data_IF_054882979247
#
_entry.id   IF_054882979247
#
_cell.length_a   1.000
_cell.length_b   1.000
_cell.length_c   1.000
_cell.angle_alpha   90.00
_cell.angle_beta   90.00
_cell.angle_gamma   90.00
#
_symmetry.space_group_name_H-M   'P 1'
#
loop_
_entity.id
_entity.type
_entity.pdbx_description
1 polymer ?
#
# COMPACT_ATOMS: atom_id res chain seq x y z
N UNK A 1 5.93 -23.84 -10.86
CA UNK A 1 6.34 -22.20 -10.94
C UNK A 1 7.58 -21.92 -10.47
N UNK A 2 8.62 -22.17 -11.16
CA UNK A 2 10.28 -22.14 -10.68
C UNK A 2 10.37 -20.77 -10.88
N UNK A 3 10.72 -19.98 -10.20
CA UNK A 3 10.90 -18.64 -10.00
C UNK A 3 10.89 -17.32 -9.14
N UNK A 4 11.96 -16.70 -8.53
CA UNK A 4 11.90 -15.98 -7.38
C UNK A 4 10.03 -15.11 -7.54
N UNK A 5 9.79 -14.82 -8.54
CA UNK A 5 8.83 -13.48 -9.28
C UNK A 5 7.62 -14.42 -9.36
N UNK A 6 6.63 -14.99 -9.21
CA UNK A 6 5.37 -15.45 -9.48
C UNK A 6 4.56 -14.73 -10.09
N UNK A 7 4.41 -13.52 -10.41
CA UNK A 7 3.34 -12.78 -11.21
C UNK A 7 4.14 -12.72 -12.47
N UNK A 8 5.66 -12.57 -12.53
CA UNK A 8 6.34 -12.60 -14.08
C UNK A 8 6.15 -14.10 -14.94
N UNK A 9 6.47 -15.08 -13.97
CA UNK A 9 5.79 -16.38 -14.34
C UNK A 9 5.06 -16.52 -14.70
N UNK A 10 3.87 -15.91 -13.95
CA UNK A 10 2.55 -16.16 -14.43
C UNK A 10 2.19 -15.40 -15.49
N UNK A 11 2.52 -14.39 -15.62
CA UNK A 11 2.74 -13.93 -17.43
C UNK A 11 3.16 -14.57 -18.37
N UNK A 12 4.37 -14.99 -18.17
CA UNK A 12 4.70 -15.69 -19.04
C UNK A 12 4.03 -16.74 -19.44
N UNK A 13 3.20 -17.80 -18.56
CA UNK A 13 2.56 -18.72 -18.99
C UNK A 13 1.31 -18.61 -19.41
N UNK A 14 0.87 -17.21 -18.93
CA UNK A 14 -0.57 -16.55 -19.86
C UNK A 14 0.08 -16.18 -21.64
N UNK A 15 0.82 -15.50 -21.68
CA UNK A 15 1.37 -15.41 -23.09
C UNK A 15 1.57 -16.46 -23.81
N UNK A 16 1.62 -18.20 -23.28
CA UNK A 16 1.22 -19.22 -23.94
C UNK A 16 0.08 -20.13 -23.86
N UNK A 17 -0.59 -19.98 -22.68
CA UNK A 17 -1.55 -20.58 -22.36
C UNK A 17 -2.94 -19.77 -22.10
N UNK A 18 -2.75 -18.59 -23.19
CA UNK A 18 -3.95 -17.42 -22.83
C UNK A 18 -4.15 -16.93 -21.36
N UNK A 19 -5.00 -16.29 -21.15
CA UNK A 19 -5.64 -15.14 -20.23
C UNK A 19 -6.04 -15.61 -19.30
N UNK A 20 -6.86 -16.62 -19.10
CA UNK A 20 -7.34 -17.51 -18.14
C UNK A 20 -6.61 -19.34 -18.18
N UNK A 21 -6.24 -19.40 -16.98
CA UNK A 21 -5.30 -20.71 -16.96
C UNK A 21 -5.75 -20.99 -15.86
N UNK A 22 -6.13 -22.51 -16.26
CA UNK A 22 -6.21 -23.37 -14.29
C UNK A 22 -5.22 -24.07 -14.38
N UNK A 23 -4.66 -23.64 -12.90
CA UNK A 23 -3.45 -24.61 -12.45
C UNK A 23 -4.22 -25.22 -11.33
N UNK A 24 -3.01 -26.31 -11.01
CA UNK A 24 -3.48 -27.49 -9.80
C UNK A 24 -1.80 -26.76 -8.74
N UNK A 25 -2.14 -26.16 -7.70
CA UNK A 25 -1.30 -25.69 -7.26
C UNK A 25 -1.41 -26.38 -5.34
N UNK A 26 -0.34 -27.67 -5.55
CA UNK A 26 -0.66 -28.34 -4.33
C UNK A 26 -1.68 -29.24 -4.21
N UNK A 27 -3.13 -29.17 -3.49
CA UNK A 27 -4.43 -29.08 -2.90
C UNK A 27 -4.98 -28.54 -3.61
N UNK A 28 -4.85 -27.24 -3.59
CA UNK A 28 -5.77 -26.30 -4.29
C UNK A 28 -5.59 -25.60 -5.65
N UNK A 29 -6.81 -25.80 -6.53
CA UNK A 29 -7.46 -25.63 -7.79
C UNK A 29 -7.68 -24.10 -7.63
N UNK A 30 -6.57 -23.30 -8.74
CA UNK A 30 -6.36 -21.97 -9.09
C UNK A 30 -6.36 -21.47 -10.29
N UNK A 31 -7.24 -20.77 -10.48
CA UNK A 31 -7.51 -20.19 -11.73
C UNK A 31 -6.65 -18.91 -11.80
N UNK A 32 -6.03 -18.54 -13.01
CA UNK A 32 -5.02 -17.21 -13.06
C UNK A 32 -5.99 -16.52 -14.55
N UNK A 33 -5.97 -15.33 -13.82
CA UNK A 33 -6.44 -14.33 -14.77
C UNK A 33 -5.40 -12.81 -14.87
N UNK A 34 -5.20 -12.60 -16.74
CA UNK A 34 -4.28 -12.01 -16.97
C UNK A 34 -4.64 -11.10 -17.60
N UNK A 35 -5.84 -10.90 -18.14
CA UNK A 35 -6.20 -9.64 -18.89
C UNK A 35 -7.63 -9.07 -18.14
N UNK A 36 -8.06 -7.61 -18.67
CA UNK A 36 -8.42 -6.53 -18.33
C UNK A 36 -9.95 -7.49 -19.15
N UNK A 37 -10.37 -7.65 -19.99
CA UNK A 37 -11.89 -8.72 -19.78
C UNK A 37 -12.17 -9.60 -19.24
N UNK A 38 -11.06 -10.50 -18.81
CA UNK A 38 -11.19 -11.36 -17.83
C UNK A 38 -11.83 -10.87 -16.43
N UNK A 39 -10.90 -9.62 -16.08
CA UNK A 39 -11.24 -9.03 -14.77
C UNK A 39 -12.11 -8.50 -15.08
N UNK A 40 -12.79 -7.72 -15.40
CA UNK A 40 -14.27 -7.02 -15.69
C UNK A 40 -15.02 -8.62 -15.83
N UNK A 41 -15.17 -9.53 -15.90
CA UNK A 41 -15.83 -10.38 -16.02
C UNK A 41 -16.19 -11.09 -14.18
N UNK A 42 -15.38 -11.38 -13.48
CA UNK A 42 -14.73 -11.65 -12.13
C UNK A 42 -14.81 -10.26 -11.52
N UNK A 43 -14.47 -9.12 -11.52
CA UNK A 43 -14.81 -8.07 -10.57
C UNK A 43 -15.97 -7.25 -10.67
N UNK A 44 -16.09 -7.02 -11.88
CA UNK A 44 -17.89 -6.12 -12.32
C UNK A 44 -18.90 -6.86 -12.31
N UNK A 45 -19.12 -7.95 -13.20
CA UNK A 45 -19.85 -8.93 -13.56
C UNK A 45 -20.78 -9.81 -11.95
N UNK A 46 -19.59 -10.87 -12.19
CA UNK A 46 -19.47 -11.40 -10.72
C UNK A 46 -19.00 -11.43 -9.70
N UNK A 47 -18.91 -9.78 -9.24
CA UNK A 47 -18.18 -9.52 -8.16
C UNK A 47 -18.92 -10.71 -6.91
N UNK A 48 -20.12 -10.62 -6.68
CA UNK A 48 -20.50 -10.79 -5.50
C UNK A 48 -19.93 -12.38 -5.35
N UNK A 49 -20.17 -13.45 -6.24
CA UNK A 49 -19.49 -14.60 -6.66
C UNK A 49 -18.07 -14.83 -5.94
N UNK A 50 -17.35 -13.47 -6.54
CA UNK A 50 -15.65 -13.59 -6.10
C UNK A 50 -15.33 -13.05 -4.87
N UNK A 51 -16.59 -11.86 -4.08
CA UNK A 51 -16.16 -11.44 -3.14
C UNK A 51 -15.32 -12.21 -1.73
N UNK A 52 -15.23 -13.26 -1.95
CA UNK A 52 -14.31 -14.28 -0.67
C UNK A 52 -12.62 -13.98 -0.90
N UNK A 53 -12.25 -13.66 0.43
CA UNK A 53 -10.80 -14.00 0.39
C UNK A 53 -10.16 -15.72 0.53
N UNK A 54 -9.35 -16.33 -0.14
CA UNK A 54 -8.90 -17.33 0.33
C UNK A 54 -7.82 -17.53 1.83
N UNK A 55 -8.51 -18.59 2.10
CA UNK A 55 -7.26 -18.94 3.60
C UNK A 55 -6.05 -18.82 3.37
N UNK A 56 -5.23 -18.03 4.12
CA UNK A 56 -3.65 -18.11 4.25
C UNK A 56 -3.31 -18.44 5.28
N UNK A 57 -1.96 -18.99 5.64
CA UNK A 57 -1.96 -19.73 7.08
C UNK A 57 -1.58 -18.67 7.54
N UNK A 58 -0.64 -17.64 7.11
CA UNK A 58 -0.18 -16.30 7.86
C UNK A 58 -0.83 -15.51 8.38
N UNK A 59 -2.29 -15.31 7.67
CA UNK A 59 -3.26 -14.72 8.21
C UNK A 59 -3.87 -15.07 9.42
N UNK A 60 -4.33 -16.37 9.14
CA UNK A 60 -4.67 -17.50 10.63
C UNK A 60 -4.19 -16.94 11.83
N UNK A 61 -2.27 -17.09 11.43
CA UNK A 61 -1.76 -16.41 12.74
C UNK A 61 -1.83 -14.98 13.29
N UNK A 62 -2.08 -14.58 12.48
CA UNK A 62 -1.41 -12.78 12.56
C UNK A 62 -2.93 -12.23 12.57
N UNK A 63 -4.26 -12.24 12.14
CA UNK A 63 -5.15 -12.26 13.02
C UNK A 63 -6.22 -12.75 13.79
N UNK A 64 -6.30 -11.61 14.63
CA UNK A 64 -6.53 -12.03 16.43
C UNK A 64 -8.15 -12.59 15.70
N UNK A 65 -8.58 -13.96 16.15
CA UNK A 65 -10.17 -14.39 15.98
C UNK A 65 -10.64 -14.19 14.77
N UNK A 66 -9.71 -14.40 13.96
CA UNK A 66 -10.05 -13.93 12.47
C UNK A 66 -11.20 -12.71 11.77
N UNK A 67 -10.67 -11.40 12.74
CA UNK A 67 -10.94 -10.49 12.72
C UNK A 67 -10.34 -9.65 11.53
N UNK A 68 -9.38 -9.77 10.96
CA UNK A 68 -9.07 -9.28 10.09
C UNK A 68 -10.04 -8.44 9.12
N UNK A 69 -10.07 -7.15 8.94
CA UNK A 69 -11.25 -6.47 7.65
C UNK A 69 -10.17 -6.57 6.41
N UNK A 70 -9.36 -6.68 6.40
CA UNK A 70 -8.76 -7.17 4.86
C UNK A 70 -8.88 -8.37 4.27
N UNK A 71 -9.30 -9.68 4.74
CA UNK A 71 -8.79 -11.16 5.17
C UNK A 71 -10.35 -11.93 5.32
N UNK A 72 -10.88 -11.43 6.33
CA UNK A 72 -12.11 -11.65 6.41
C UNK A 72 -13.95 -12.27 5.32
N UNK A 73 -14.19 -13.24 5.84
CA UNK A 73 -15.21 -13.79 5.02
C UNK A 73 -15.87 -12.75 4.58
N UNK A 74 -16.64 -12.86 3.11
CA UNK A 74 -17.58 -11.75 2.77
C UNK A 74 -19.14 -12.02 3.45
N UNK A 75 -19.01 -11.29 4.30
CA UNK A 75 -20.52 -11.44 5.56
C UNK A 75 -20.80 -10.31 6.11
N UNK A 76 -21.57 -10.18 7.61
CA UNK A 76 -22.38 -8.69 7.89
C UNK A 76 -20.94 -8.31 8.81
N UNK A 77 -20.23 -8.94 9.30
CA UNK A 77 -19.35 -8.59 9.79
C UNK A 77 -17.81 -7.78 9.16
N UNK A 78 -17.73 -8.54 7.74
CA UNK A 78 -17.02 -7.59 7.10
C UNK A 78 -17.65 -6.29 6.71
N UNK A 79 -18.73 -6.69 6.27
CA UNK A 79 -19.09 -5.01 5.67
C UNK A 79 -19.61 -4.19 6.55
N UNK A 80 -19.83 -4.65 8.29
CA UNK A 80 -19.53 -3.68 9.01
C UNK A 80 -18.29 -3.25 9.45
N UNK A 81 -17.62 -3.49 9.44
CA UNK A 81 -15.67 -3.05 9.21
C UNK A 81 -15.36 -2.40 7.89
N UNK A 82 -15.82 -2.66 7.08
CA UNK A 82 -15.61 -2.02 6.19
C UNK A 82 -15.87 -0.99 5.73
N UNK A 83 -17.18 -0.81 6.65
CA UNK A 83 -18.23 0.58 6.44
C UNK A 83 -17.34 1.21 7.29
N UNK A 84 -16.94 1.15 8.81
CA UNK A 84 -16.29 1.87 9.37
C UNK A 84 -14.66 2.41 8.80
N UNK A 85 -14.01 1.53 8.74
CA UNK A 85 -13.06 1.91 7.85
C UNK A 85 -12.72 3.03 6.65
N UNK A 86 -14.31 2.79 5.86
CA UNK A 86 -14.54 4.32 5.00
C UNK A 86 -14.85 5.26 5.24
N UNK A 87 -15.74 5.29 6.41
CA UNK A 87 -16.39 5.99 6.74
C UNK A 87 -15.49 7.18 8.04
N UNK A 88 -15.23 6.28 8.56
CA UNK A 88 -14.79 7.32 10.08
C UNK A 88 -13.40 7.45 9.78
N UNK A 89 -12.42 6.06 9.32
CA UNK A 89 -10.78 5.90 9.13
C UNK A 89 -10.31 6.27 8.23
N UNK A 90 -10.97 6.31 6.95
CA UNK A 90 -10.36 6.76 5.56
C UNK A 90 -11.38 7.26 4.70
N UNK A 91 -12.18 8.26 5.33
CA UNK A 91 -12.91 9.30 4.50
C UNK A 91 -12.22 10.31 3.90
N UNK A 92 -12.48 10.76 3.01
CA UNK A 92 -11.42 12.05 2.14
C UNK A 92 -11.72 13.15 3.72
N UNK A 93 -12.69 13.56 4.43
CA UNK A 93 -12.44 14.34 5.51
C UNK A 93 -11.62 13.71 6.34
N UNK A 94 -11.24 12.74 7.04
CA UNK A 94 -10.23 11.71 7.92
C UNK A 94 -9.03 12.08 6.69
N UNK A 95 -9.04 11.91 5.96
CA UNK A 95 -7.36 11.82 5.50
C UNK A 95 -7.32 13.41 5.25
N UNK A 96 -8.17 14.59 5.30
CA UNK A 96 -7.52 15.92 5.18
C UNK A 96 -6.78 16.30 6.31
N UNK A 97 -7.74 15.69 7.66
CA UNK A 97 -7.44 16.32 8.76
C UNK A 97 -6.09 15.88 9.20
N UNK A 98 -5.44 14.82 8.47
CA UNK A 98 -3.66 14.13 9.17
C UNK A 98 -2.93 15.21 7.96
N UNK A 99 -3.55 16.34 7.08
CA UNK A 99 -2.66 17.08 6.08
C UNK A 99 -1.22 17.64 6.63
N UNK A 100 -1.73 18.20 7.89
CA UNK A 100 -0.38 18.67 8.51
C UNK A 100 0.58 17.70 9.09
N UNK A 101 0.23 16.12 9.46
CA UNK A 101 0.75 15.63 9.27
C UNK A 101 1.98 15.04 8.27
N UNK A 102 1.57 15.33 7.23
CA UNK A 102 1.50 14.72 6.65
C UNK A 102 2.76 15.71 5.60
N UNK A 103 2.43 16.96 5.86
CA UNK A 103 3.09 18.31 5.57
C UNK A 103 4.70 18.38 6.35
N UNK A 104 4.35 18.68 7.53
CA UNK A 104 5.43 18.16 8.78
C UNK A 104 6.27 17.57 8.65
N UNK A 105 5.99 15.75 8.85
CA UNK A 105 6.67 14.77 7.92
C UNK A 105 7.57 14.66 6.88
N UNK A 106 6.96 15.59 5.81
CA UNK A 106 7.63 15.95 4.81
C UNK A 106 8.93 16.97 4.55
N UNK A 107 8.27 17.64 5.21
CA UNK A 107 9.25 19.03 5.81
C UNK A 107 10.76 18.28 6.83
N UNK A 108 10.56 17.06 7.49
CA UNK A 108 11.64 16.99 8.33
C UNK A 108 12.30 15.76 7.30
N UNK A 109 11.96 14.90 6.21
CA UNK A 109 12.37 14.57 4.81
C UNK A 109 13.21 15.16 4.54
N UNK A 110 13.12 16.14 4.13
CA UNK A 110 13.59 17.49 3.11
C UNK A 110 14.64 17.67 4.11
N UNK A 111 14.77 18.06 5.10
CA UNK A 111 15.84 18.91 6.63
C UNK A 111 16.82 17.09 6.00
N UNK A 112 16.00 16.25 6.26
CA UNK A 112 17.41 15.18 6.52
C UNK A 112 18.11 15.05 5.59
N UNK A 113 17.55 15.03 4.37
CA UNK A 113 18.41 14.85 3.18
C UNK A 113 19.12 15.99 2.82
N UNK A 114 18.65 17.49 2.94
CA UNK A 114 19.51 18.12 3.27
C UNK A 114 20.90 18.51 4.19
N UNK A 115 20.51 17.69 5.01
CA UNK A 115 21.89 17.42 6.10
C UNK A 115 22.72 16.12 5.42
N UNK A 116 22.78 15.55 4.23
CA UNK A 116 23.77 14.75 3.87
C UNK A 116 24.61 15.86 3.31
N UNK A 117 24.60 16.81 2.61
CA UNK A 117 25.45 18.10 2.41
C UNK A 117 26.14 17.26 0.94
N UNK A 118 25.23 16.50 -0.14
CA UNK A 118 25.93 16.35 -1.01
C UNK A 118 26.39 14.65 -0.84
N UNK A 119 26.62 13.78 0.00
CA UNK A 119 26.52 12.64 0.14
C UNK A 119 25.69 11.61 -0.71
N UNK A 120 25.86 10.62 -0.68
CA UNK A 120 24.87 9.25 -0.93
C UNK A 120 24.22 8.82 0.18
N UNK A 121 22.99 8.82 -0.23
CA UNK A 121 21.38 8.91 1.13
C UNK A 121 20.94 7.53 0.21
N UNK A 122 20.43 7.38 1.37
CA UNK A 122 19.44 6.10 0.99
C UNK A 122 18.14 5.90 0.60
N UNK A 123 17.57 6.89 -0.45
CA UNK A 123 16.69 7.30 -0.61
C UNK A 123 15.36 6.23 -0.04
N UNK A 124 15.49 4.92 -0.45
CA UNK A 124 14.25 4.26 -0.16
C UNK A 124 13.76 4.05 1.25
N UNK A 125 15.05 4.30 2.56
CA UNK A 125 15.01 4.30 3.79
C UNK A 125 14.35 5.62 4.36
N UNK A 126 14.52 6.58 3.78
CA UNK A 126 14.22 7.71 4.00
C UNK A 126 12.85 8.00 3.71
N UNK A 127 12.28 7.56 3.20
CA UNK A 127 10.61 7.53 2.26
C UNK A 127 10.48 6.44 3.09
N UNK A 128 10.66 5.37 3.56
CA UNK A 128 9.31 4.29 4.42
C UNK A 128 9.93 5.29 5.60
N UNK A 129 10.85 5.55 6.42
CA UNK A 129 10.48 6.18 7.07
C UNK A 129 9.68 7.90 7.42
N UNK A 130 9.55 8.01 6.47
CA UNK A 130 8.94 9.06 6.38
C UNK A 130 6.93 9.09 6.42
N UNK A 131 6.86 7.62 5.59
CA UNK A 131 5.72 7.00 5.55
C UNK A 131 5.16 6.42 6.60
N UNK A 132 6.41 5.75 7.46
CA UNK A 132 6.02 5.36 8.76
C UNK A 132 5.73 5.94 10.13
N UNK A 133 6.27 7.49 10.23
CA UNK A 133 6.09 8.38 10.57
C UNK A 133 4.85 9.27 10.38
N UNK A 134 4.65 9.47 9.33
CA UNK A 134 2.75 9.86 8.80
C UNK A 134 1.67 8.33 9.06
N UNK A 135 2.08 7.83 9.14
CA UNK A 135 1.13 6.36 9.23
C UNK A 135 1.28 6.20 10.64
N UNK A 136 2.25 6.13 11.54
CA UNK A 136 2.16 6.53 12.85
C UNK A 136 1.13 7.50 13.56
N UNK A 137 1.43 8.68 12.94
CA UNK A 137 0.95 9.71 13.61
C UNK A 137 -0.61 10.00 13.67
N UNK A 138 -1.03 9.44 12.07
CA UNK A 138 -2.58 9.32 11.79
C UNK A 138 -2.57 8.23 12.63
N UNK A 139 -2.43 6.85 12.75
CA UNK A 139 -2.97 5.74 13.16
C UNK A 139 -3.11 6.22 15.31
N UNK A 140 -1.78 7.30 15.97
CA UNK A 140 -1.46 6.84 17.43
C UNK A 140 -1.04 8.04 18.04
N UNK A 141 -1.61 9.31 17.19
CA UNK A 141 -1.33 10.59 17.23
C UNK A 141 0.03 10.92 17.35
N UNK A 142 1.22 10.28 17.54
CA UNK A 142 2.54 10.45 17.87
C UNK A 142 3.55 9.45 17.02
N UNK A 143 5.06 10.03 16.95
CA UNK A 143 5.42 9.35 15.97
C UNK A 143 5.61 7.52 17.05
N UNK A 144 5.57 6.47 16.54
CA UNK A 144 5.59 5.01 17.04
C UNK A 144 7.31 5.36 17.91
N UNK A 145 7.42 4.80 18.87
CA UNK A 145 8.66 4.92 20.06
C UNK A 145 8.81 3.22 19.66
N UNK A 146 8.62 2.52 18.70
CA UNK A 146 8.34 1.23 18.35
C UNK A 146 8.54 0.67 17.10
N UNK A 147 9.20 1.89 16.29
CA UNK A 147 9.28 2.21 14.68
C UNK A 147 10.22 0.86 14.50
N UNK A 148 11.37 0.94 14.51
CA UNK A 148 12.39 -0.15 14.21
C UNK A 148 11.90 -1.49 14.51
N UNK A 149 10.59 -1.61 15.48
CA UNK A 149 10.23 -2.86 15.93
C UNK A 149 8.96 -3.49 14.46
N UNK A 150 8.42 -2.28 14.66
CA UNK A 150 7.14 -2.17 13.47
C UNK A 150 7.86 -2.49 12.08
N UNK A 151 8.81 -1.73 11.45
CA UNK A 151 9.72 -2.03 10.26
C UNK A 151 10.25 -3.20 10.53
N UNK A 152 10.73 -4.01 11.26
CA UNK A 152 11.43 -5.12 10.91
C UNK A 152 10.04 -6.23 10.95
N UNK A 153 9.39 -5.95 11.52
CA UNK A 153 7.41 -6.94 11.69
C UNK A 153 7.46 -6.43 10.35
N UNK A 154 7.10 -5.19 9.46
CA UNK A 154 6.18 -5.44 8.26
C UNK A 154 7.22 -6.17 7.08
N UNK A 155 8.72 -5.62 7.38
CA UNK A 155 9.45 -6.68 6.38
C UNK A 155 9.44 -8.40 6.72
N UNK A 156 9.36 -8.61 7.45
CA UNK A 156 9.05 -9.84 8.18
C UNK A 156 8.03 -10.62 7.09
N UNK A 157 6.73 -9.84 7.86
CA UNK A 157 5.09 -10.17 7.33
C UNK A 157 4.73 -10.44 6.16
N UNK A 158 5.77 -8.86 5.41
CA UNK A 158 5.54 -9.09 3.52
C UNK A 158 6.03 -10.37 3.12
N UNK A 159 7.03 -10.73 3.26
CA UNK A 159 7.45 -11.66 2.83
C UNK A 159 7.18 -13.14 3.03
N UNK A 160 6.58 -13.74 4.70
CA UNK A 160 5.96 -14.40 4.42
C UNK A 160 4.44 -15.04 4.15
N UNK A 161 3.40 -13.47 4.30
CA UNK A 161 2.39 -13.78 3.82
C UNK A 161 2.14 -14.28 2.64
N UNK A 162 2.85 -13.90 1.45
CA UNK A 162 2.83 -13.89 0.23
C UNK A 162 1.50 -15.04 -0.69
N UNK A 163 1.19 -16.20 0.82
CA UNK A 163 0.37 -16.92 0.14
C UNK A 163 0.50 -18.11 -0.62
N UNK A 164 1.90 -18.53 -0.78
CA UNK A 164 2.43 -19.54 -1.43
C UNK A 164 3.37 -20.77 -0.86
N UNK A 165 3.43 -20.38 0.33
CA UNK A 165 4.40 -21.22 1.32
C UNK A 165 3.45 -23.01 1.41
N UNK A 166 3.89 -23.81 1.84
CA UNK A 166 3.40 -25.31 1.60
C UNK A 166 2.30 -25.41 2.58
N UNK A 167 1.80 -25.17 3.44
CA UNK A 167 0.86 -24.74 4.42
C UNK A 167 -0.36 -24.49 3.56
N UNK A 168 -0.23 -23.16 2.96
CA UNK A 168 -1.25 -22.89 1.65
C UNK A 168 -1.27 -23.65 0.30
N UNK A 169 -0.83 -24.32 0.20
CA UNK A 169 -0.83 -25.45 -0.98
C UNK A 169 -0.98 -26.67 -0.69
N UNK A 170 -1.17 -26.90 0.66
CA UNK A 170 -1.35 -28.63 1.16
C UNK A 170 -2.05 -28.60 2.38
N UNK A 171 -3.51 -28.01 2.43
CA UNK A 171 -4.03 -27.65 3.69
C UNK A 171 -4.54 -28.53 4.60
N UNK A 172 -4.40 -29.73 4.07
CA UNK A 172 -5.08 -31.24 4.35
C UNK A 172 -3.87 -31.84 5.48
N UNK A 173 -2.84 -31.38 4.98
CA UNK A 173 -1.48 -31.91 5.48
C UNK A 173 -1.01 -31.05 6.56
N UNK A 174 -2.03 -31.28 7.64
CA UNK A 174 -1.85 -30.18 9.04
C UNK A 174 -0.44 -30.24 9.38
N UNK A 175 0.47 -31.22 9.49
CA UNK A 175 1.79 -31.14 10.18
C UNK A 175 2.72 -30.01 9.18
N UNK A 176 2.74 -30.06 8.47
CA UNK A 176 2.80 -29.03 7.43
C UNK A 176 3.40 -27.70 8.47
N UNK A 177 2.08 -27.16 8.74
CA UNK A 177 2.23 -25.55 9.39
C UNK A 177 2.97 -25.77 10.33
N UNK A 178 3.80 -27.16 10.78
CA UNK A 178 4.67 -27.50 11.99
C UNK A 178 5.98 -27.21 11.46
N UNK A 179 6.03 -27.92 10.16
CA UNK A 179 7.23 -28.18 10.02
C UNK A 179 8.00 -27.24 8.71
N UNK A 180 6.88 -25.95 8.59
CA UNK A 180 7.26 -25.01 8.36
C UNK A 180 8.14 -24.27 9.00
N UNK A 181 9.01 -22.80 9.42
CA UNK A 181 10.16 -22.34 9.86
C UNK A 181 8.61 -20.77 10.28
N UNK A 182 7.73 -21.05 9.47
CA UNK A 182 6.77 -19.75 9.24
C UNK A 182 5.84 -19.56 10.28
N UNK A 183 5.49 -20.56 11.01
CA UNK A 183 4.35 -20.60 11.48
C UNK A 183 5.00 -20.34 12.85
N UNK A 184 6.08 -20.88 13.32
CA UNK A 184 6.66 -20.61 14.85
C UNK A 184 7.09 -19.21 14.42
N UNK A 185 7.74 -18.31 13.22
CA UNK A 185 7.83 -17.12 13.62
C UNK A 185 6.99 -16.19 13.04
N UNK A 186 6.04 -16.55 12.64
CA UNK A 186 4.74 -15.26 12.45
C UNK A 186 3.91 -15.61 14.42
N UNK A 187 4.03 -16.88 14.91
CA UNK A 187 3.83 -16.84 16.38
C UNK A 187 4.26 -15.72 17.20
N UNK A 188 6.23 -15.87 16.94
CA UNK A 188 6.79 -14.55 17.55
C UNK A 188 6.77 -13.52 17.71
N UNK A 189 6.07 -13.18 16.04
CA UNK A 189 6.13 -11.74 15.22
C UNK A 189 4.97 -11.06 15.89
N UNK A 190 3.66 -11.98 16.30
CA UNK A 190 2.45 -11.39 16.55
C UNK A 190 2.60 -11.30 17.68
N UNK A 191 3.41 -12.19 18.68
CA UNK A 191 3.20 -11.47 20.14
C UNK A 191 3.99 -10.78 20.17
N UNK A 192 5.37 -9.93 19.99
CA UNK A 192 5.73 -8.89 20.08
C UNK A 192 4.93 -7.68 19.79
N UNK A 193 4.27 -7.41 18.18
CA UNK A 193 3.57 -6.38 17.79
C UNK A 193 1.89 -6.48 18.90
N UNK A 194 1.51 -7.63 19.43
CA UNK A 194 0.86 -7.90 20.26
C UNK A 194 0.81 -6.90 21.52
N UNK A 195 2.21 -6.74 22.51
CA UNK A 195 2.86 -6.00 23.50
C UNK A 195 2.46 -5.20 23.08
N UNK A 196 2.90 -4.33 21.93
CA UNK A 196 3.33 -3.18 21.34
C UNK A 196 1.80 -2.03 21.25
N UNK A 197 0.82 -3.18 20.91
CA UNK A 197 -0.39 -2.55 20.29
C UNK A 197 -1.59 -2.38 21.88
N UNK A 198 -1.23 -3.55 23.05
CA UNK A 198 -1.48 -3.36 23.89
C UNK A 198 -1.40 -1.96 24.79
N UNK A 199 0.04 -1.70 24.96
CA UNK A 199 0.86 -0.73 25.27
C UNK A 199 -0.09 0.71 24.89
N UNK A 200 -0.06 0.88 23.13
CA UNK A 200 -0.68 1.79 22.36
C UNK A 200 -1.92 2.18 22.73
N UNK A 201 -3.32 0.88 22.69
CA UNK A 201 -4.30 0.90 23.31
C UNK A 201 -4.66 1.42 24.83
N UNK A 202 -3.89 0.82 25.65
CA UNK A 202 -4.02 1.19 26.78
C UNK A 202 -3.49 2.83 27.75
N UNK A 203 -2.65 3.33 26.61
CA UNK A 203 -2.65 5.02 26.79
C UNK A 203 -3.03 5.92 26.08
N UNK A 204 -4.27 5.36 25.11
CA UNK A 204 -5.53 6.19 24.48
C UNK A 204 -6.57 5.40 25.63
N UNK A 205 -6.72 4.89 26.22
CA UNK A 205 -7.90 4.69 27.28
C UNK A 205 -7.79 5.70 28.15
N UNK A 206 -6.37 5.63 28.58
CA UNK A 206 -6.22 5.97 30.32
C UNK A 206 -6.14 7.54 29.77
N UNK A 207 -5.57 8.40 28.39
CA UNK A 207 -5.64 10.09 28.17
C UNK A 207 -7.52 10.07 28.17
N UNK A 208 -8.23 9.25 27.26
CA UNK A 208 -9.62 9.28 27.27
C UNK A 208 -10.29 9.06 28.35
N UNK A 209 -10.14 8.75 29.82
CA UNK A 209 -10.26 8.56 31.16
C UNK A 209 -10.02 10.33 31.89
N UNK A 210 -8.63 10.59 31.80
CA UNK A 210 -8.58 12.21 32.07
C UNK A 210 -9.35 13.28 31.51
N UNK A 211 -9.14 12.87 30.42
CA UNK A 211 -10.03 14.19 29.26
C UNK A 211 -11.47 14.46 29.95
N UNK A 212 -12.07 13.20 30.70
CA UNK A 212 -13.32 13.68 30.90
C UNK A 212 -13.88 14.96 31.70
N UNK A 213 -12.73 15.90 32.28
CA UNK A 213 -12.70 16.57 33.38
C UNK A 213 -12.97 18.21 32.55
N UNK A 214 -11.61 18.49 31.21
CA UNK A 214 -11.60 19.72 30.91
C UNK A 214 -12.38 19.95 29.52
N UNK A 215 -13.02 20.83 29.45
CA UNK A 215 -14.01 21.41 28.11
C UNK A 215 -12.81 21.78 27.20
N UNK A 216 -11.77 22.28 27.42
CA UNK A 216 -11.01 22.48 26.47
C UNK A 216 -10.13 22.21 25.59
N UNK A 217 -10.13 20.69 25.81
CA UNK A 217 -9.19 20.15 25.23
C UNK A 217 -10.19 19.26 23.63
N UNK A 218 -11.12 19.58 24.11
CA UNK A 218 -11.96 19.15 22.82
C UNK A 218 -11.67 19.37 20.85
N UNK A 219 -10.12 20.09 21.33
CA UNK A 219 -10.05 20.50 19.63
C UNK A 219 -8.36 19.94 19.46
N UNK A 220 -8.19 19.03 20.07
CA UNK A 220 -7.25 17.58 20.04
C UNK A 220 -7.31 17.27 18.61
N UNK A 221 -6.64 16.70 17.87
CA UNK A 221 -7.14 15.77 16.45
C UNK A 221 -6.78 14.51 17.13
N UNK A 222 -8.28 13.99 16.66
CA UNK A 222 -8.66 12.00 17.07
C UNK A 222 -7.66 11.64 15.91
N UNK A 223 -6.88 10.75 16.62
CA UNK A 223 -6.37 9.52 15.74
C UNK A 223 -7.09 8.21 15.48
N UNK A 224 -6.94 7.63 15.01
CA UNK A 224 -7.17 6.37 14.37
C UNK A 224 -7.42 5.58 15.51
N UNK A 225 -6.74 5.48 16.69
CA UNK A 225 -7.44 4.85 17.76
C UNK A 225 -8.14 5.38 18.79
N UNK A 226 -8.07 6.61 19.12
CA UNK A 226 -9.02 7.43 19.50
C UNK A 226 -10.68 7.20 18.82
N UNK A 227 -10.61 6.84 17.68
CA UNK A 227 -12.21 6.84 16.54
C UNK A 227 -12.64 5.58 17.09
N UNK A 228 -11.97 4.70 16.88
CA UNK A 228 -11.98 3.25 17.05
C UNK A 228 -12.95 3.08 18.71
N UNK A 229 -12.00 3.36 19.49
CA UNK A 229 -11.80 3.47 21.10
C UNK A 229 -13.72 4.03 21.57
N UNK A 230 -13.96 5.40 20.92
CA UNK A 230 -15.29 6.27 20.99
C UNK A 230 -15.97 5.58 19.98
N UNK A 231 -16.12 4.88 19.19
CA UNK A 231 -16.67 3.39 18.50
C UNK A 231 -16.98 2.46 19.27
N UNK A 232 -16.01 1.72 19.47
CA UNK A 232 -16.34 0.98 20.57
C UNK A 232 -17.53 1.20 22.17
N UNK A 233 -17.10 2.67 22.53
CA UNK A 233 -18.09 2.71 23.58
C UNK A 233 -19.19 3.12 23.09
N UNK A 234 -19.59 3.44 21.90
CA UNK A 234 -21.35 3.82 21.49
C UNK A 234 -21.96 2.66 21.14
N UNK A 235 -23.23 2.58 21.80
CA UNK A 235 -24.38 1.52 21.81
C UNK A 235 -24.76 0.65 20.42
N UNK A 236 -24.30 1.58 19.49
CA UNK A 236 -24.55 0.71 17.72
C UNK A 236 -23.12 0.02 17.65
N UNK A 237 -22.12 0.21 18.13
CA UNK A 237 -21.11 0.02 16.96
C UNK A 237 -20.66 -1.37 18.48
N UNK A 238 -20.71 -1.81 19.30
CA UNK A 238 -20.33 -2.29 20.28
C UNK A 238 -19.89 -4.01 20.13
N UNK A 239 -21.12 -4.26 19.41
CA UNK A 239 -20.98 -5.81 19.13
C UNK A 239 -19.93 -6.20 18.13
N UNK A 240 -19.46 -5.63 17.28
CA UNK A 240 -18.06 -5.39 16.70
C UNK A 240 -17.22 -5.21 16.84
N UNK A 241 -17.11 -4.00 17.76
CA UNK A 241 -15.50 -3.46 17.85
C UNK A 241 -14.82 -3.93 19.40
N UNK A 242 -14.49 -4.98 19.45
CA UNK A 242 -14.26 -5.85 20.41
C UNK A 242 -12.21 -5.67 20.22
N UNK A 243 -11.96 -5.47 21.65
CA UNK A 243 -10.15 -5.18 22.18
C UNK A 243 -9.38 -5.42 21.09
N UNK A 244 -9.28 -6.87 20.72
CA UNK A 244 -8.80 -7.03 19.84
C UNK A 244 -8.96 -7.23 18.39
N UNK A 245 -9.85 -6.47 17.92
CA UNK A 245 -10.39 -5.90 16.81
C UNK A 245 -10.03 -4.51 16.26
N UNK A 246 -9.61 -3.51 17.37
CA UNK A 246 -9.24 -2.57 17.75
C UNK A 246 -7.36 -2.80 17.00
N UNK A 247 -6.96 -3.41 17.87
CA UNK A 247 -5.49 -3.84 17.48
C UNK A 247 -5.31 -4.37 16.27
N UNK A 248 -6.32 -4.97 15.51
CA UNK A 248 -5.85 -5.88 14.64
C UNK A 248 -6.65 -4.42 13.13
N UNK A 249 -7.20 -3.73 13.32
CA UNK A 249 -7.62 -2.71 12.66
C UNK A 249 -6.18 -1.55 12.31
N UNK A 250 -5.43 -1.50 13.28
CA UNK A 250 -4.67 -0.68 14.01
C UNK A 250 -3.36 -0.80 13.10
N UNK A 251 -2.90 -2.42 13.44
CA UNK A 251 -1.75 -3.33 12.53
C UNK A 251 -2.35 -3.34 11.21
N UNK A 252 -3.41 -3.29 10.60
CA UNK A 252 -3.71 -3.57 9.21
C UNK A 252 -3.55 -2.39 8.87
N UNK A 253 -4.31 -1.20 9.23
CA UNK A 253 -3.92 -0.14 8.46
C UNK A 253 -2.77 0.76 8.68
N UNK A 254 -1.96 0.13 9.77
CA UNK A 254 -0.36 1.03 9.77
C UNK A 254 0.37 0.13 8.36
N UNK A 255 0.28 -1.44 8.60
CA UNK A 255 1.00 -2.31 7.67
C UNK A 255 0.67 -1.81 6.27
N UNK A 256 -0.57 -1.81 5.78
CA UNK A 256 -1.33 -1.76 4.50
C UNK A 256 -0.70 -0.11 3.98
N UNK A 257 -0.83 1.15 5.01
CA UNK A 257 -0.23 2.09 4.43
C UNK A 257 0.94 2.99 4.69
N UNK A 258 1.77 1.97 5.57
CA UNK A 258 3.20 2.10 5.23
C UNK A 258 3.46 2.06 4.15
N UNK A 259 3.81 0.63 4.00
CA UNK A 259 4.59 -0.42 3.10
C UNK A 259 4.10 0.20 1.39
N UNK A 260 2.58 0.22 1.15
CA UNK A 260 2.32 0.39 -0.39
C UNK A 260 2.98 1.84 -1.11
N UNK A 261 2.64 1.99 -0.20
CA UNK A 261 3.02 4.18 -0.25
C UNK A 261 4.62 4.25 -0.63
N UNK A 262 4.99 3.90 0.53
CA UNK A 262 6.76 3.52 0.21
C UNK A 262 7.02 3.16 -1.12
N UNK A 263 6.66 2.38 -1.12
CA UNK A 263 7.58 1.47 -2.03
C UNK A 263 6.60 2.00 -3.66
N UNK A 264 5.92 2.42 -3.38
CA UNK A 264 4.97 3.22 -4.71
C UNK A 264 6.04 4.66 -5.44
N UNK A 265 5.89 5.30 -3.65
CA UNK A 265 7.13 6.63 -4.10
C UNK A 265 8.42 6.26 -4.51
N UNK A 266 8.78 4.96 -4.40
CA UNK A 266 10.42 4.77 -4.51
C UNK A 266 10.12 3.95 -5.82
N UNK A 267 9.53 3.43 -6.09
CA UNK A 267 9.30 2.73 -7.88
C UNK A 267 9.10 4.50 -8.55
N UNK A 268 8.38 5.24 -8.01
CA UNK A 268 8.20 6.48 -9.39
C UNK A 268 9.39 7.22 -9.56
N UNK A 269 10.02 7.33 -8.55
CA UNK A 269 11.53 8.36 -8.11
C UNK A 269 12.40 7.24 -8.82
N UNK A 270 12.62 6.29 -8.97
CA UNK A 270 13.65 5.12 -9.63
C UNK A 270 13.43 5.13 -11.56
N UNK A 271 11.61 5.20 -11.90
CA UNK A 271 11.33 5.15 -13.07
C UNK A 271 11.77 6.34 -13.25
N UNK A 272 11.86 7.85 -12.49
CA UNK A 272 11.79 9.35 -13.21
C UNK A 272 13.27 9.26 -13.50
N UNK A 273 14.27 8.80 -12.42
CA UNK A 273 15.94 8.58 -12.46
C UNK A 273 16.12 7.51 -13.92
N UNK A 274 15.05 6.82 -13.91
CA UNK A 274 16.02 5.59 -14.95
C UNK A 274 15.11 6.47 -16.83
N UNK A 275 14.03 7.49 -16.42
CA UNK A 275 14.21 7.89 -17.48
C UNK A 275 14.13 9.51 -17.80
N UNK A 276 15.19 10.11 -17.58
CA UNK A 276 15.93 11.68 -17.89
C UNK A 276 14.68 12.33 -18.32
N UNK A 277 14.37 12.30 -19.67
CA UNK A 277 13.21 13.01 -20.00
C UNK A 277 11.85 13.00 -19.04
N UNK A 278 11.12 12.00 -18.18
CA UNK A 278 10.58 12.14 -17.43
C UNK A 278 10.95 12.74 -16.43
N UNK A 279 11.91 12.99 -15.90
CA UNK A 279 12.85 13.46 -14.80
C UNK A 279 12.49 14.98 -14.70
N UNK A 280 13.09 14.93 -16.12
CA UNK A 280 13.16 17.05 -16.40
C UNK A 280 11.65 17.45 -16.80
N UNK A 281 10.97 16.72 -16.85
CA UNK A 281 9.40 16.99 -17.17
C UNK A 281 8.31 17.75 -15.98
N UNK A 282 8.81 16.54 -15.09
CA UNK A 282 8.04 16.40 -14.10
C UNK A 282 8.76 17.39 -13.02
N UNK A 283 9.92 17.87 -12.78
CA UNK A 283 10.91 18.30 -12.17
C UNK A 283 10.51 20.00 -12.99
N UNK A 284 10.22 20.49 -13.51
CA UNK A 284 10.08 21.79 -14.76
C UNK A 284 8.84 21.95 -13.85
N UNK A 285 7.19 21.29 -14.24
CA UNK A 285 6.31 21.43 -14.10
C UNK A 285 6.31 21.49 -12.48
N UNK A 286 6.66 21.27 -11.49
CA UNK A 286 6.90 20.93 -10.13
C UNK A 286 7.44 22.54 -9.77
N UNK A 287 8.51 22.96 -10.20
CA UNK A 287 8.83 24.08 -9.93
C UNK A 287 8.52 25.56 -10.80
N UNK A 288 7.83 25.15 -12.04
CA UNK A 288 7.28 26.24 -12.49
C UNK A 288 5.74 26.54 -11.77
N UNK A 289 5.19 25.55 -10.69
CA UNK A 289 3.89 25.81 -10.41
C UNK A 289 4.52 26.16 -8.78
N UNK A 290 5.35 25.88 -7.58
CA UNK A 290 5.90 25.68 -6.58
C UNK A 290 7.04 27.06 -6.29
N UNK A 291 7.24 27.59 -7.96
CA UNK A 291 8.04 29.01 -7.72
C UNK A 291 7.65 30.05 -6.83
N UNK A 292 8.62 30.76 -5.88
CA UNK A 292 8.78 31.33 -4.57
C UNK A 292 8.07 30.86 -3.55
N UNK A 293 7.88 29.46 -3.20
CA UNK A 293 7.57 29.01 -2.26
C UNK A 293 8.57 28.64 -1.11
N UNK A 294 8.58 28.77 -0.36
CA UNK A 294 9.62 28.12 1.21
C UNK A 294 9.56 27.39 1.27
N UNK A 295 7.74 26.87 1.51
CA UNK A 295 6.92 25.70 2.41
C UNK A 295 6.36 25.08 1.13
N UNK A 296 6.00 23.86 0.60
CA UNK A 296 5.23 23.19 0.16
C UNK A 296 3.90 22.80 0.83
N UNK A 297 2.78 22.67 0.71
CA UNK A 297 1.65 22.83 1.45
C UNK A 297 1.17 21.67 0.57
N UNK A 298 0.25 20.68 0.90
CA UNK A 298 -0.35 19.74 0.03
C UNK A 298 -1.25 20.50 -0.75
N UNK A 299 -2.15 21.97 -0.41
CA UNK A 299 -3.32 22.49 -1.28
C UNK A 299 -2.05 22.89 -2.97
N UNK A 300 -0.89 23.38 -2.30
CA UNK A 300 0.07 24.17 -3.91
C UNK A 300 0.10 22.90 -4.71
N UNK A 301 0.11 21.39 -4.37
CA UNK A 301 0.65 20.59 -5.39
C UNK A 301 -1.26 19.56 -6.35
N UNK A 302 -2.24 20.68 -5.71
CA UNK A 302 -3.08 20.12 -6.57
C UNK A 302 -3.15 20.33 -8.22
N UNK A 303 -2.36 21.47 -8.60
CA UNK A 303 -2.20 21.81 -10.07
C UNK A 303 -1.01 21.14 -10.83
N UNK A 304 -0.78 20.00 -9.80
CA UNK A 304 0.59 19.36 -10.75
C UNK A 304 -0.20 18.03 -11.81
N UNK A 305 -0.60 18.36 -12.93
CA UNK A 305 -1.33 17.59 -13.61
C UNK A 305 -0.02 16.60 -14.05
N UNK A 306 1.12 16.74 -14.39
CA UNK A 306 2.18 15.72 -14.79
C UNK A 306 3.04 14.89 -14.06
N UNK A 307 2.51 15.11 -12.51
CA UNK A 307 3.23 14.01 -11.46
C UNK A 307 2.05 12.91 -11.17
N UNK A 308 0.79 13.46 -11.28
CA UNK A 308 -0.32 12.50 -11.05
C UNK A 308 0.08 11.55 -12.57
N UNK A 309 0.01 11.95 -13.87
CA UNK A 309 0.38 10.81 -15.17
C UNK A 309 1.78 10.19 -14.12
N UNK A 310 2.54 10.88 -13.76
CA UNK A 310 3.66 9.52 -13.32
C UNK A 310 3.66 8.87 -12.28
N UNK A 311 2.62 9.18 -11.16
CA UNK A 311 2.16 8.06 -10.18
C UNK A 311 1.31 7.01 -10.78
N UNK A 312 0.43 7.66 -11.21
CA UNK A 312 -0.48 6.34 -12.49
C UNK A 312 0.19 5.69 -13.90
N UNK A 313 1.05 6.11 -14.10
CA UNK A 313 2.12 5.12 -15.09
C UNK A 313 2.84 4.63 -14.11
N UNK A 314 3.53 4.97 -12.91
CA UNK A 314 3.78 3.95 -12.30
C UNK A 314 3.41 3.09 -11.36
N UNK A 315 2.15 3.41 -11.08
CA UNK A 315 0.91 2.00 -10.39
C UNK A 315 0.44 1.30 -11.44
N UNK A 316 0.85 1.47 -12.91
CA UNK A 316 0.66 0.41 -13.88
C UNK A 316 1.66 -0.25 -13.83
N UNK A 317 2.63 0.26 -13.69
CA UNK A 317 4.08 -0.70 -14.03
C UNK A 317 4.63 -1.31 -12.88
N UNK A 318 4.29 -0.97 -12.08
CA UNK A 318 5.16 -1.27 -10.29
C UNK A 318 3.38 -0.92 -9.43
N UNK A 319 2.20 -2.04 -9.90
CA UNK A 319 1.42 -2.01 -8.74
C UNK A 319 1.94 -2.50 -7.50
N UNK A 320 2.24 -2.28 -6.20
CA UNK A 320 2.25 -2.91 -5.07
C UNK A 320 1.86 -3.97 -4.95
N UNK A 321 0.37 -4.43 -5.15
CA UNK A 321 0.28 -5.54 -4.98
C UNK A 321 0.13 -6.51 -6.30
N UNK A 322 0.98 -7.27 -7.00
CA UNK A 322 1.11 -7.19 -8.11
C UNK A 322 0.02 -8.36 -8.48
N UNK A 323 -0.16 -9.77 -7.58
CA UNK A 323 -0.71 -10.63 -7.52
C UNK A 323 -2.16 -10.41 -6.51
N UNK A 324 -3.65 -10.43 -6.91
CA UNK A 324 -4.33 -10.13 -5.87
C UNK A 324 -5.28 -11.39 -6.22
N UNK A 325 -5.70 -11.95 -4.44
CA UNK A 325 -6.50 -13.34 -4.61
C UNK A 325 -7.66 -13.03 -4.36
N UNK A 326 -8.39 -13.60 -4.95
CA UNK A 326 -10.09 -14.13 -4.56
C UNK A 326 -10.23 -15.28 -4.27
N UNK A 327 -11.60 -16.16 -3.73
CA UNK A 327 -12.28 -16.94 -3.68
C UNK A 327 -13.30 -17.14 -4.40
N UNK A 328 -13.89 -17.85 -4.70
CA UNK A 328 -15.04 -18.44 -5.56
C UNK A 328 -16.19 -18.69 -4.20
N UNK A 329 -17.13 -17.30 -4.29
CA UNK A 329 -18.19 -18.52 -2.92
C UNK A 329 -19.33 -19.39 -3.28
N UNK A 330 -19.81 -19.95 -4.61
CA UNK A 330 -20.38 -20.62 -5.25
C UNK A 330 -19.89 -20.99 -6.91
N UNK A 331 -20.50 -22.09 -6.86
CA UNK A 331 -20.24 -22.46 -8.44
C UNK A 331 -20.77 -21.41 -9.28
N UNK A 332 -19.34 -21.25 -10.27
CA UNK A 332 -20.12 -20.04 -11.58
C UNK A 332 -20.01 -20.44 -12.75
N UNK A 333 -20.22 -19.75 -13.83
CA UNK A 333 -19.24 -20.11 -15.40
C UNK A 333 -19.49 -18.89 -15.77
N UNK A 334 -17.50 -18.15 -15.69
CA UNK A 334 -17.39 -17.25 -16.72
C UNK A 334 -16.71 -17.76 -18.27
N UNK A 335 -16.68 -16.63 -18.91
CA UNK A 335 -16.36 -17.29 -20.59
C UNK A 335 -16.38 -18.47 -20.62
N UNK A 336 -17.55 -19.43 -20.34
CA UNK A 336 -17.75 -20.45 -20.78
C UNK A 336 -17.22 -21.69 -20.11
N UNK A 337 -16.61 -21.29 -19.08
CA UNK A 337 -15.47 -22.29 -18.04
C UNK A 337 -16.55 -22.31 -16.70
N UNK A 338 -16.67 -23.74 -16.11
CA UNK A 338 -17.05 -23.75 -15.00
C UNK A 338 -16.07 -23.78 -13.80
N UNK A 339 -16.37 -22.94 -13.19
CA UNK A 339 -15.46 -22.76 -11.44
C UNK A 339 -16.21 -23.13 -10.96
N UNK A 340 -15.84 -24.31 -10.13
CA UNK A 340 -16.37 -24.72 -8.94
C UNK A 340 -16.21 -23.71 -7.64
N UNK A 341 -16.56 -23.91 -6.57
CA UNK A 341 -17.16 -22.96 -5.61
C UNK A 341 -15.74 -23.61 -4.49
N UNK A 342 -15.37 -22.64 -3.88
CA UNK A 342 -13.84 -22.84 -3.30
C UNK A 342 -12.12 -22.87 -3.86
N UNK A 343 -12.75 -22.16 -5.30
CA UNK A 343 -11.68 -22.03 -6.18
C UNK A 343 -10.71 -20.75 -6.36
N UNK A 344 -9.68 -21.38 -5.90
CA UNK A 344 -8.95 -19.79 -5.50
C UNK A 344 -8.45 -19.05 -6.85
N UNK A 345 -8.70 -17.87 -7.36
CA UNK A 345 -8.78 -16.56 -8.11
C UNK A 345 -7.40 -15.56 -8.34
N UNK A 346 -6.51 -16.08 -8.68
CA UNK A 346 -5.22 -15.32 -8.61
C UNK A 346 -4.85 -14.08 -9.76
N UNK A 347 -5.64 -13.11 -9.43
CA UNK A 347 -5.04 -11.61 -10.75
C UNK A 347 -3.86 -11.29 -10.65
N UNK A 348 -3.41 -11.54 -12.02
CA UNK A 348 -1.95 -10.55 -12.04
C UNK A 348 -2.11 -9.80 -12.78
N UNK A 349 -1.92 -8.65 -11.85
CA UNK A 349 -2.12 -7.29 -12.13
C UNK A 349 -1.19 -6.34 -12.39
N UNK A 350 0.08 -7.09 -12.68
CA UNK A 350 1.52 -7.16 -13.25
C UNK A 350 1.08 -7.35 -14.76
N UNK A 351 0.07 -8.41 -14.98
CA UNK A 351 0.46 -8.44 -16.40
C UNK A 351 -0.95 -7.75 -17.08
N UNK A 352 -1.75 -7.64 -16.27
CA UNK A 352 -3.14 -6.61 -16.91
C UNK A 352 -2.54 -5.06 -17.17
N UNK A 353 -1.94 -4.73 -16.19
CA UNK A 353 -1.13 -3.71 -16.56
C UNK A 353 -0.28 -3.44 -17.63
N UNK A 354 0.17 -4.53 -17.85
CA UNK A 354 1.08 -4.93 -19.68
C UNK A 354 0.64 -5.34 -20.21
N UNK A 355 -0.96 -5.71 -20.74
CA UNK A 355 -1.69 -5.97 -21.75
C UNK A 355 -2.10 -5.38 -23.01
N UNK A 356 -1.02 -5.31 -24.08
CA UNK A 356 -0.97 -5.19 -25.55
C UNK A 356 -2.31 -4.72 -25.71
N UNK A 357 -3.36 -5.19 -26.06
CA UNK A 357 -4.85 -5.09 -26.19
C UNK A 357 -4.98 -3.99 -25.67
N UNK A 358 -4.19 -2.89 -24.41
CA UNK A 358 -5.10 -2.14 -23.90
C UNK A 358 -3.99 -1.05 -23.71
N UNK A 359 -2.92 -1.20 -23.65
CA UNK A 359 -1.54 -0.66 -23.48
C UNK A 359 -0.51 -0.80 -24.56
N UNK A 360 -0.44 0.48 -25.31
CA UNK A 360 0.91 0.48 -26.52
C UNK A 360 2.09 0.57 -25.78
N UNK A 361 3.11 -0.07 -26.17
CA UNK A 361 4.28 -0.04 -25.55
C UNK A 361 4.56 -0.19 -24.13
N UNK A 362 3.87 -1.55 -23.82
CA UNK A 362 3.54 -1.50 -22.34
C UNK A 362 4.31 -1.89 -21.58
N UNK A 363 6.09 -2.28 -22.00
CA UNK A 363 7.21 -2.14 -21.19
C UNK A 363 7.42 -0.88 -21.27
N UNK A 364 7.30 0.29 -22.16
CA UNK A 364 7.80 1.62 -21.46
C UNK A 364 7.14 2.24 -20.17
N UNK A 365 7.96 3.33 -19.89
CA UNK A 365 7.34 4.01 -18.66
C UNK A 365 6.76 5.50 -19.63
N UNK A 366 5.89 5.53 -19.64
CA UNK A 366 5.01 6.44 -20.87
C UNK A 366 4.07 7.69 -19.78
N UNK A 367 4.10 8.45 -18.92
CA UNK A 367 2.80 9.05 -18.28
C UNK A 367 2.07 9.75 -18.88
N UNK A 368 2.33 10.05 -20.41
CA UNK A 368 1.65 10.97 -21.29
C UNK A 368 0.39 9.72 -21.89
N UNK A 369 0.48 8.55 -21.82
CA UNK A 369 -0.36 7.85 -22.16
C UNK A 369 -1.83 7.86 -21.55
N UNK A 370 -1.63 8.31 -20.34
CA UNK A 370 -2.74 8.98 -19.32
C UNK A 370 -3.49 10.44 -19.35
N UNK A 371 -2.55 11.15 -20.20
CA UNK A 371 -3.02 12.79 -20.84
C UNK A 371 -4.44 12.15 -21.72
N UNK A 372 -5.50 13.17 -21.37
CA UNK A 372 -6.89 13.08 -21.81
C UNK A 372 -7.45 11.61 -21.91
N UNK A 373 -6.90 10.95 -21.03
CA UNK A 373 -7.05 9.24 -20.75
C UNK A 373 -8.58 9.48 -19.87
N UNK A 374 -9.74 8.88 -19.93
CA UNK A 374 -10.65 8.92 -18.78
C UNK A 374 -10.30 7.36 -18.03
N UNK A 375 -9.36 6.65 -18.03
CA UNK A 375 -8.64 5.65 -17.53
C UNK A 375 -8.13 5.82 -15.83
N UNK A 376 -8.72 5.28 -15.25
CA UNK A 376 -8.54 5.71 -13.78
C UNK A 376 -8.56 4.30 -12.63
N UNK A 377 -7.83 4.46 -11.68
CA UNK A 377 -7.94 3.33 -10.82
C UNK A 377 -9.07 3.37 -9.91
N UNK A 378 -10.24 4.13 -10.01
CA UNK A 378 -11.25 4.19 -8.93
C UNK A 378 -11.99 2.34 -9.12
N UNK A 379 -11.74 2.02 -9.89
CA UNK A 379 -12.44 0.34 -10.05
C UNK A 379 -13.56 0.60 -11.22
N UNK A 380 -13.60 1.13 -12.27
CA UNK A 380 -14.45 1.63 -13.36
C UNK A 380 -13.54 0.59 -14.42
N UNK A 381 -12.07 0.76 -14.77
CA UNK A 381 -11.10 1.00 -15.49
C UNK A 381 -10.50 -0.47 -15.24
N UNK A 382 -10.82 -1.51 -15.79
CA UNK A 382 -10.87 -2.94 -15.46
C UNK A 382 -9.20 -3.59 -16.06
N UNK A 383 -8.54 -2.64 -16.94
CA UNK A 383 -7.37 -2.61 -17.62
C UNK A 383 -6.70 -1.90 -16.14
N UNK A 384 -6.60 -1.17 -15.47
CA UNK A 384 -5.82 -0.54 -14.45
C UNK A 384 -6.84 -0.65 -13.50
N UNK A 385 -6.30 -1.78 -12.26
CA UNK A 385 -6.56 -2.00 -11.13
C UNK A 385 -5.40 -2.03 -10.20
N UNK A 386 -4.56 -1.10 -9.95
CA UNK A 386 -3.44 -1.16 -9.09
C UNK A 386 -3.99 -1.25 -7.73
N UNK A 387 -5.34 -0.63 -7.33
CA UNK A 387 -5.93 -0.86 -6.10
C UNK A 387 -6.62 -1.62 -6.09
N UNK A 388 -7.29 -2.58 -6.69
CA UNK A 388 -8.03 -3.49 -7.06
C UNK A 388 -9.25 -3.25 -7.58
N UNK A 389 -10.25 -4.17 -7.38
CA UNK A 389 -12.00 -4.07 -8.17
C UNK A 389 -12.92 -4.86 -7.36
N UNK A 390 -13.99 -4.16 -7.65
CA UNK A 390 -15.27 -4.57 -7.23
C UNK A 390 -15.59 -3.89 -5.85
N UNK A 391 -16.29 -4.40 -4.94
CA UNK A 391 -16.53 -4.99 -3.63
C UNK A 391 -15.39 -4.87 -2.60
N UNK A 392 -14.07 -5.26 -3.06
CA UNK A 392 -13.17 -5.43 -2.06
C UNK A 392 -11.86 -4.62 -2.86
N UNK A 393 -11.98 -3.50 -3.74
CA UNK A 393 -11.38 -2.52 -3.77
C UNK A 393 -10.69 -1.90 -2.69
N UNK A 394 -9.61 -1.35 -2.48
CA UNK A 394 -8.70 -0.72 -1.38
C UNK A 394 -8.97 0.54 -0.75
N UNK A 395 -9.74 0.40 0.61
CA UNK A 395 -10.29 1.34 0.86
C UNK A 395 -9.29 2.80 1.63
N UNK A 396 -8.08 2.71 1.12
CA UNK A 396 -7.37 3.38 1.51
C UNK A 396 -6.48 4.52 0.23
N UNK A 397 -7.29 4.05 -0.59
CA UNK A 397 -6.57 5.13 -2.44
C UNK A 397 -6.50 6.57 -1.59
N UNK A 398 -7.26 6.78 -1.26
CA UNK A 398 -6.72 8.88 -1.15
C UNK A 398 -6.05 8.58 -0.05
N UNK A 399 -5.26 8.45 1.31
CA UNK A 399 -4.55 8.19 2.13
C UNK A 399 -3.76 8.09 1.40
N UNK A 400 -3.34 6.65 0.35
CA UNK A 400 -2.40 6.40 -0.37
C UNK A 400 -1.65 7.50 -1.40
N UNK A 401 -2.78 7.85 -2.18
CA UNK A 401 -2.01 8.91 -3.22
C UNK A 401 -1.66 10.55 -2.64
N UNK A 402 -2.14 10.75 -1.55
CA UNK A 402 -1.55 11.66 -0.46
C UNK A 402 -0.83 11.49 0.01
N UNK A 403 0.14 10.31 0.05
CA UNK A 403 1.29 9.60 1.09
C UNK A 403 2.47 9.50 -0.33
N UNK A 404 2.14 9.66 -1.13
CA UNK A 404 2.53 9.55 -2.76
C UNK A 404 3.12 10.92 -3.14
N UNK A 405 2.11 11.47 -3.43
CA UNK A 405 2.08 12.67 -4.16
C UNK A 405 2.94 13.58 -3.55
N UNK A 406 2.55 14.42 -2.45
CA UNK A 406 3.40 15.01 -1.79
C UNK A 406 4.81 15.10 -1.49
N UNK A 407 5.24 13.74 -1.16
CA UNK A 407 6.74 13.88 -0.70
C UNK A 407 7.56 13.76 -2.06
N UNK A 408 6.76 13.16 -3.22
CA UNK A 408 7.42 12.92 -4.91
C UNK A 408 7.70 14.67 -5.15
N UNK A 409 6.05 15.07 -5.17
CA UNK A 409 6.46 17.39 -5.31
C UNK A 409 7.89 17.28 -4.45
N UNK A 410 8.03 17.27 -2.83
CA UNK A 410 9.23 18.07 -2.33
C UNK A 410 10.10 17.53 -2.84
N UNK A 411 10.54 16.16 -2.94
CA UNK A 411 11.81 15.57 -3.25
C UNK A 411 12.27 16.10 -5.01
N UNK A 412 11.35 16.39 -5.84
CA UNK A 412 11.58 17.16 -7.04
C UNK A 412 11.61 18.93 -7.04
N UNK A 413 11.36 19.42 -6.02
CA UNK A 413 10.81 20.60 -5.88
C UNK A 413 12.18 21.31 -5.50
N UNK A 414 13.08 20.22 -4.70
CA UNK A 414 14.30 21.37 -3.40
C UNK A 414 15.55 20.62 -4.08
N UNK A 415 15.48 19.55 -4.79
CA UNK A 415 16.70 19.03 -5.45
C UNK A 415 16.77 18.86 -6.75
N UNK A 416 18.06 18.99 -6.77
CA UNK A 416 18.78 18.36 -8.43
C UNK A 416 19.22 16.63 -7.80
N UNK A 417 18.66 15.49 -8.52
CA UNK A 417 19.61 14.26 -8.57
C UNK A 417 19.93 13.43 -9.17
N UNK A 418 21.60 12.85 -8.42
CA UNK A 418 21.59 11.37 -9.12
C UNK A 418 22.38 10.72 -9.02
N UNK A 419 22.70 9.35 -9.62
CA UNK A 419 23.19 7.94 -8.92
C UNK A 419 24.80 8.15 -8.28
N UNK A 420 24.58 7.53 -7.00
CA UNK A 420 25.75 7.77 -6.13
C UNK A 420 26.65 6.70 -7.28
N UNK A 421 28.22 6.79 -6.91
CA UNK A 421 29.01 5.96 -7.50
C UNK A 421 29.33 6.19 -8.75
N UNK A 422 28.51 7.10 -9.11
CA UNK A 422 28.82 7.51 -10.92
C UNK A 422 27.84 6.47 -11.94
N UNK A 423 27.17 5.75 -11.28
CA UNK A 423 26.41 4.92 -11.69
C UNK A 423 25.25 5.44 -12.91
N UNK A 424 25.21 5.11 -14.43
CA UNK A 424 24.03 5.58 -15.45
C UNK A 424 22.75 5.59 -15.30
N UNK A 425 22.00 6.28 -15.30
CA UNK A 425 20.14 5.60 -15.44
C UNK A 425 20.14 4.70 -15.94
N UNK A 426 20.13 4.25 -17.27
CA UNK A 426 20.26 2.95 -17.98
C UNK A 426 20.43 1.76 -16.85
N UNK A 427 22.15 1.63 -16.25
CA UNK A 427 22.57 0.87 -15.35
C UNK A 427 22.02 0.25 -14.18
N UNK A 428 20.94 1.57 -13.98
CA UNK A 428 19.93 1.51 -12.30
C UNK A 428 19.20 -0.14 -12.46
N UNK A 429 19.90 -0.67 -11.42
CA UNK A 429 19.11 -1.83 -11.19
C UNK A 429 17.74 -2.26 -10.57
N UNK A 430 16.66 -2.72 -11.72
CA UNK A 430 15.23 -2.07 -10.95
C UNK A 430 14.75 -3.88 -11.03
N UNK A 431 15.58 -4.91 -10.21
CA UNK A 431 14.86 -5.85 -9.56
C UNK A 431 14.02 -5.60 -8.62
N UNK A 432 13.14 -6.74 -8.50
CA UNK A 432 12.64 -6.56 -7.34
C UNK A 432 12.82 -7.63 -6.40
N UNK A 433 11.77 -7.37 -5.25
CA UNK A 433 11.63 -8.65 -4.58
C UNK A 433 10.19 -8.75 -4.13
N UNK A 434 9.52 -10.48 -4.21
CA UNK A 434 8.14 -10.56 -4.40
C UNK A 434 8.20 -11.18 -2.69
N UNK A 435 6.69 -10.24 -2.31
CA UNK A 435 6.00 -10.98 -1.21
C UNK A 435 4.72 -10.20 -1.16
N UNK A 436 3.92 -9.92 -0.04
CA UNK A 436 2.60 -9.27 -0.60
C UNK A 436 2.42 -8.05 -1.05
N UNK A 437 3.63 -6.96 -0.99
CA UNK A 437 4.12 -6.12 -1.94
C UNK A 437 5.66 -6.57 -2.55
N UNK A 438 5.42 -5.81 -3.78
CA UNK A 438 6.63 -6.15 -4.85
C UNK A 438 7.37 -4.73 -4.43
N UNK A 439 8.41 -5.01 -3.86
CA UNK A 439 9.71 -4.08 -3.38
C UNK A 439 10.61 -3.51 -4.52
N UNK A 440 11.49 -3.05 -4.94
CA UNK A 440 12.95 -2.72 -5.27
C UNK A 440 13.70 -3.91 -4.07
N UNK A 441 14.20 -4.64 -5.25
CA UNK A 441 15.53 -6.04 -4.37
C UNK A 441 16.82 -4.63 -3.28
N UNK A 442 16.95 -4.12 -4.83
CA UNK A 442 18.01 -3.02 -3.92
C UNK A 442 17.76 -1.60 -3.65
N UNK A 443 18.17 -1.23 -2.40
CA UNK A 443 17.50 0.49 -2.13
C UNK A 443 18.13 1.87 -3.62
N UNK A 444 17.22 2.45 -3.39
CA UNK A 444 17.70 3.51 -4.20
C UNK A 444 18.85 4.61 -3.53
N UNK A 445 20.06 4.03 -3.76
CA UNK A 445 21.07 5.63 -3.40
C UNK A 445 20.74 6.36 -4.44
N UNK A 446 20.86 7.95 -3.65
CA UNK A 446 21.05 9.09 -4.31
C UNK A 446 21.86 10.07 -3.81
N UNK A 447 22.32 10.59 -4.65
CA UNK A 447 22.92 12.34 -4.22
C UNK A 447 22.10 13.35 -4.53
N UNK A 448 21.53 13.77 -3.25
CA UNK A 448 20.66 15.18 -3.37
C UNK A 448 21.94 16.73 -3.75
N UNK A 449 21.45 17.44 -4.73
CA UNK A 449 22.18 18.80 -4.35
C UNK A 449 21.23 19.52 -4.53
N UNK A 450 20.83 20.76 -3.08
CA UNK A 450 19.87 22.02 -3.21
C UNK A 450 19.99 22.53 -4.28
N UNK A 451 18.87 22.74 -4.77
CA UNK A 451 18.46 23.88 -5.80
C UNK A 451 17.25 24.47 -5.69
N UNK A 452 16.35 24.92 -4.81
CA UNK A 452 15.88 25.54 -3.96
C UNK A 452 16.69 26.67 -2.48
N UNK A 453 16.32 27.47 -1.98
CA UNK A 453 16.99 28.11 -1.28
C UNK A 453 15.79 27.26 -0.16
N UNK A 454 16.34 26.64 1.08
CA UNK A 454 15.43 26.25 2.09
C UNK A 454 14.89 27.25 3.44
N UNK A 455 14.30 27.73 3.73
CA UNK A 455 14.13 28.57 5.19
C UNK A 455 13.65 27.82 5.42
N UNK A 456 13.15 27.46 6.81
CA UNK A 456 11.98 27.15 8.08
C UNK A 456 11.68 28.47 9.05
N UNK A 457 10.76 29.34 8.59
CA UNK A 457 10.31 30.13 9.57
C UNK A 457 9.43 29.41 10.60
N UNK A 458 9.60 28.76 11.65
CA UNK A 458 9.30 28.23 12.34
C UNK A 458 9.94 28.82 14.11
N UNK A 459 10.55 29.95 13.79
CA UNK A 459 10.82 30.80 14.99
C UNK A 459 9.79 32.13 15.32
N UNK A 460 8.60 32.43 14.85
CA UNK A 460 8.12 33.35 14.76
C UNK A 460 6.60 33.33 15.48
N UNK A 461 6.36 32.09 16.56
CA UNK A 461 4.96 32.10 17.59
C UNK A 461 5.96 31.57 18.83
N UNK A 462 6.73 32.46 19.71
CA UNK A 462 6.79 32.42 20.77
C UNK A 462 5.76 33.64 21.35
#
# INVERSE_FOLDING_TARGET
MAGSLPHHSLRELARRHGPIMRLQLGEILTIVISSADMVKEILGKNELAFAQRPEIAAVEVMSYENSSFVYSPYGEYWKEMRKICMLELLSMKRVLSFRSIREEECWNMIKTIQSSQGKPANLSKIVLNLINDVTSRAAFGEKCKYRDEFLSFLEEVTLLAGGFELPDLFPSIWFLRYLSRMKPALERLHKKIDVILDHIVAEHEEKLKGNRGNNEEKNAREDLVDVLLNLQKSSETNYFIKPHVIKNIVMELFCAGSDTSSTTTVWAFSEMVRNPRVMEKAQAEVRAVLKGKTQVREQDIQGLEYLKLVVKETLRMHSPGPLMARESREACTINGYEIPKKTKIVINTYAVGRDPEFWSDPESFVPERFLNSSVDFRGSSFEYIPFGGGRRICPGINFGIANIELPLAQLLYHFDWSLADGVKAQDLDMSETFGITSRRKTPLIMVAEPCVPFSYDGDHDK
#
